data_IF_708577043458
#
_entry.id   IF_708577043458
#
_cell.length_a   1.000
_cell.length_b   1.000
_cell.length_c   1.000
_cell.angle_alpha   90.00
_cell.angle_beta   90.00
_cell.angle_gamma   90.00
#
_symmetry.space_group_name_H-M   'P 1'
#
loop_
_entity.id
_entity.type
_entity.pdbx_description
1 polymer ?
#
# COMPACT_ATOMS: atom_id res chain seq x y z
N UNK A 1 64.86 2.68 -9.32
CA UNK A 1 65.01 4.24 -9.42
C UNK A 1 63.89 4.41 -9.53
N UNK A 2 63.23 5.26 -8.38
CA UNK A 2 62.16 5.54 -7.88
C UNK A 2 61.98 7.05 -9.30
N UNK A 3 60.51 6.55 -9.66
CA UNK A 3 59.88 8.03 -9.86
C UNK A 3 58.51 8.71 -9.26
N UNK A 4 58.22 9.42 -8.40
CA UNK A 4 57.09 9.44 -7.54
C UNK A 4 56.18 10.33 -8.71
N UNK A 5 54.81 10.12 -9.36
CA UNK A 5 54.16 11.31 -10.29
C UNK A 5 53.56 12.23 -8.88
N UNK A 6 53.60 13.28 -8.78
CA UNK A 6 52.80 14.07 -8.04
C UNK A 6 51.24 14.48 -8.68
N UNK A 7 50.52 14.56 -8.05
CA UNK A 7 48.90 14.42 -8.15
C UNK A 7 48.69 16.17 -8.57
N UNK A 8 48.36 16.31 -9.48
CA UNK A 8 47.99 17.78 -9.90
C UNK A 8 46.19 17.80 -9.94
N UNK A 9 45.73 18.89 -8.87
CA UNK A 9 44.21 19.08 -8.70
C UNK A 9 44.25 20.26 -9.62
N UNK A 10 43.16 20.25 -10.11
CA UNK A 10 42.05 21.28 -10.92
C UNK A 10 41.58 22.33 -10.10
N UNK A 11 41.59 23.67 -9.88
CA UNK A 11 40.85 24.43 -9.25
C UNK A 11 39.68 24.53 -9.01
N UNK A 12 38.82 24.39 -8.03
CA UNK A 12 37.24 24.86 -8.29
C UNK A 12 37.07 26.56 -8.51
N UNK A 13 36.79 26.72 -9.90
CA UNK A 13 36.10 27.89 -10.12
C UNK A 13 34.99 27.81 -9.95
N UNK A 14 34.37 28.57 -9.14
CA UNK A 14 33.14 28.90 -8.57
C UNK A 14 32.51 30.38 -9.01
N UNK A 15 31.39 30.29 -10.63
CA UNK A 15 30.57 31.30 -10.79
C UNK A 15 29.72 31.39 -10.01
N UNK A 16 29.70 32.75 -9.45
CA UNK A 16 28.00 32.85 -8.65
C UNK A 16 27.54 33.74 -10.32
N UNK A 17 26.27 32.86 -10.36
CA UNK A 17 25.35 33.48 -11.65
C UNK A 17 24.50 34.00 -10.18
N UNK A 18 24.50 35.29 -10.64
CA UNK A 18 23.46 36.20 -10.23
C UNK A 18 22.34 36.35 -10.99
N UNK A 19 21.12 35.52 -10.68
CA UNK A 19 19.61 35.29 -11.43
C UNK A 19 18.70 36.24 -10.46
N UNK A 20 18.60 37.12 -11.39
CA UNK A 20 17.66 38.54 -10.96
C UNK A 20 16.14 37.44 -11.20
N UNK A 21 15.68 37.44 -10.72
CA UNK A 21 13.89 37.03 -10.26
C UNK A 21 13.32 37.94 -10.73
N UNK A 22 12.54 38.15 -11.44
CA UNK A 22 11.42 39.19 -11.81
C UNK A 22 10.18 38.61 -11.35
N UNK A 23 9.46 39.03 -10.90
CA UNK A 23 8.25 38.82 -10.28
C UNK A 23 7.58 38.85 -11.29
N UNK A 24 6.71 37.29 -11.51
CA UNK A 24 5.98 36.39 -12.37
C UNK A 24 4.43 37.19 -11.99
N UNK A 25 3.52 37.96 -12.32
CA UNK A 25 2.58 38.38 -12.15
C UNK A 25 1.92 37.28 -12.08
N UNK A 26 0.98 37.34 -10.49
CA UNK A 26 -0.01 36.61 -10.16
C UNK A 26 -1.26 36.55 -10.91
N UNK A 27 -1.56 35.50 -11.63
CA UNK A 27 -3.36 35.94 -12.25
C UNK A 27 -3.92 35.09 -11.54
N UNK A 28 -5.07 36.03 -10.64
CA UNK A 28 -6.48 35.36 -10.28
C UNK A 28 -7.26 34.87 -10.79
N UNK A 29 -7.34 33.09 -10.94
CA UNK A 29 -7.77 32.37 -12.21
C UNK A 29 -8.67 31.33 -10.76
N UNK A 30 -9.82 31.95 -11.22
CA UNK A 30 -10.89 30.72 -10.12
C UNK A 30 -10.58 29.75 -9.74
N UNK A 31 -10.87 29.91 -8.18
CA UNK A 31 -11.12 29.58 -6.83
C UNK A 31 -12.43 28.65 -7.29
N UNK A 32 -12.05 27.58 -7.73
CA UNK A 32 -13.75 26.07 -7.79
C UNK A 32 -13.48 26.23 -6.44
N UNK A 33 -14.33 26.56 -5.45
CA UNK A 33 -14.71 25.84 -4.53
C UNK A 33 -15.05 24.23 -4.64
N UNK A 34 -14.20 23.31 -4.02
CA UNK A 34 -14.83 21.80 -4.11
C UNK A 34 -15.49 22.22 -3.00
N UNK A 35 -17.32 21.51 -3.11
CA UNK A 35 -18.06 21.24 -2.03
C UNK A 35 -17.52 20.38 -0.98
N UNK A 36 -16.82 21.05 0.58
CA UNK A 36 -16.99 20.68 1.38
C UNK A 36 -17.48 19.50 2.15
N UNK A 37 -16.98 18.22 1.95
CA UNK A 37 -17.47 16.99 2.20
C UNK A 37 -17.38 17.39 3.70
N UNK A 38 -18.75 17.47 3.91
CA UNK A 38 -18.77 17.10 5.41
C UNK A 38 -18.46 16.34 6.17
N UNK A 39 -17.16 16.46 7.06
CA UNK A 39 -16.55 15.66 8.01
C UNK A 39 -17.50 15.52 9.50
N UNK A 40 -18.76 14.44 8.93
CA UNK A 40 -19.42 14.58 10.40
C UNK A 40 -18.21 13.57 11.25
N UNK A 41 -18.26 14.26 12.45
CA UNK A 41 -17.50 14.22 13.35
C UNK A 41 -18.24 12.49 13.84
N UNK A 42 -17.19 11.63 13.65
CA UNK A 42 -17.07 10.04 14.18
C UNK A 42 -17.83 10.42 15.41
N UNK A 43 -19.51 9.92 15.50
CA UNK A 43 -20.11 9.51 16.76
C UNK A 43 -19.70 8.30 16.49
N UNK A 44 -18.70 7.63 17.84
CA UNK A 44 -18.49 6.28 18.35
C UNK A 44 -19.93 5.31 18.18
N UNK A 45 -19.73 5.12 16.66
CA UNK A 45 -20.67 3.67 16.89
C UNK A 45 -20.44 3.52 17.54
N UNK A 46 -20.31 3.04 18.92
CA UNK A 46 -20.39 1.75 20.09
C UNK A 46 -21.47 1.28 19.91
N UNK A 47 -20.89 -0.11 18.81
CA UNK A 47 -22.01 -0.84 18.05
C UNK A 47 -21.83 -2.01 19.15
N UNK A 48 -22.88 -1.85 20.46
CA UNK A 48 -22.25 -2.36 21.53
C UNK A 48 -22.01 -3.76 21.42
N UNK A 49 -20.85 -4.31 21.61
CA UNK A 49 -20.14 -5.29 21.66
C UNK A 49 -18.93 -5.62 20.06
N UNK A 50 -18.52 -5.12 19.40
CA UNK A 50 -18.23 -4.84 18.14
C UNK A 50 -16.01 -4.35 18.87
N UNK A 51 -15.49 -4.63 17.71
CA UNK A 51 -14.13 -4.15 17.89
C UNK A 51 -14.21 -2.69 17.11
N UNK A 52 -13.11 -1.92 17.67
CA UNK A 52 -12.75 -0.71 16.79
C UNK A 52 -11.77 -0.66 16.41
N UNK A 53 -11.60 -1.07 15.33
CA UNK A 53 -10.38 -0.80 14.18
C UNK A 53 -9.87 0.33 13.46
N UNK A 54 -8.66 1.01 14.16
CA UNK A 54 -7.99 2.25 13.59
C UNK A 54 -7.20 2.16 12.72
N UNK A 55 -6.72 1.60 11.71
CA UNK A 55 -5.01 1.32 11.10
C UNK A 55 -4.25 2.58 11.14
N UNK A 56 -4.46 3.69 11.02
CA UNK A 56 -4.10 4.92 11.16
C UNK A 56 -3.61 5.51 12.74
N UNK A 57 -3.99 4.43 13.68
CA UNK A 57 -3.37 4.30 15.02
C UNK A 57 -1.97 3.33 14.56
N UNK A 58 -1.03 4.89 15.10
CA UNK A 58 0.36 4.30 14.89
C UNK A 58 0.77 3.35 16.20
N UNK A 59 -0.32 3.05 17.40
CA UNK A 59 0.30 2.15 18.13
C UNK A 59 -0.12 1.06 17.92
N UNK A 60 0.78 -0.39 17.92
CA UNK A 60 0.02 -1.60 17.93
C UNK A 60 -0.20 -2.16 16.49
N UNK A 61 -0.29 -1.50 15.55
CA UNK A 61 -0.80 -1.69 14.11
C UNK A 61 0.48 -1.55 13.53
N UNK A 62 0.84 -3.13 12.74
CA UNK A 62 2.39 -3.80 12.29
C UNK A 62 1.74 -3.63 10.77
N UNK A 63 2.21 -2.94 9.51
CA UNK A 63 2.17 -3.33 8.42
C UNK A 63 2.94 -3.94 7.29
N UNK A 64 2.76 -4.90 7.04
CA UNK A 64 3.32 -5.52 6.01
C UNK A 64 2.93 -5.60 4.37
N UNK A 65 4.14 -5.45 3.40
CA UNK A 65 3.67 -5.45 1.93
C UNK A 65 4.22 -6.51 1.25
N UNK A 66 3.53 -7.14 0.47
CA UNK A 66 4.21 -8.17 -0.25
C UNK A 66 3.30 -8.45 -1.58
N UNK A 67 4.77 -7.83 -2.41
CA UNK A 67 4.69 -7.75 -4.00
C UNK A 67 5.27 -8.89 -4.74
N UNK A 68 6.25 -10.01 -3.76
CA UNK A 68 7.09 -10.61 -4.25
C UNK A 68 6.51 -12.29 -3.94
N UNK A 69 6.86 -13.36 -4.50
CA UNK A 69 6.35 -14.38 -4.30
C UNK A 69 7.45 -15.51 -4.71
N UNK A 70 7.87 -16.31 -4.52
CA UNK A 70 8.60 -17.51 -5.06
C UNK A 70 8.02 -18.20 -6.15
N UNK A 71 7.70 -17.75 -7.32
CA UNK A 71 6.95 -18.12 -8.52
C UNK A 71 8.32 -17.66 -9.46
N UNK A 72 8.05 -18.53 -10.62
CA UNK A 72 8.85 -17.87 -11.99
C UNK A 72 8.29 -16.39 -12.43
N UNK A 73 7.33 -15.88 -11.73
CA UNK A 73 7.44 -14.04 -12.22
C UNK A 73 8.10 -13.97 -11.23
N UNK A 74 8.36 -12.22 -11.49
CA UNK A 74 9.01 -11.86 -10.35
C UNK A 74 7.87 -10.88 -9.12
N UNK A 75 6.81 -10.30 -9.78
CA UNK A 75 5.76 -9.69 -8.67
C UNK A 75 4.33 -10.69 -9.44
N UNK A 76 3.73 -10.46 -8.30
CA UNK A 76 2.11 -11.12 -8.27
C UNK A 76 1.36 -9.88 -7.90
N UNK A 77 0.02 -10.23 -7.26
CA UNK A 77 -1.06 -9.25 -6.44
C UNK A 77 0.06 -8.61 -5.62
N UNK A 78 -0.20 -7.35 -5.33
CA UNK A 78 0.13 -6.66 -4.30
C UNK A 78 -0.99 -7.06 -3.24
N UNK A 79 -0.35 -7.17 -2.26
CA UNK A 79 -1.12 -7.65 -0.68
C UNK A 79 -0.12 -6.48 0.01
N UNK A 80 -1.57 -6.00 1.19
CA UNK A 80 -0.92 -5.29 2.39
C UNK A 80 -1.91 -5.81 3.33
N UNK A 81 -1.09 -6.05 4.70
CA UNK A 81 -1.09 -6.75 5.51
C UNK A 81 -1.26 -5.55 7.09
N UNK A 82 -2.84 -5.22 7.58
CA UNK A 82 -2.51 -4.35 8.74
C UNK A 82 -2.77 -5.32 10.07
N UNK A 83 -2.06 -5.61 11.06
CA UNK A 83 -2.07 -6.34 11.73
C UNK A 83 -2.42 -5.78 13.31
N UNK A 84 -3.89 -5.72 13.56
CA UNK A 84 -3.95 -4.92 14.92
C UNK A 84 -3.72 -5.87 16.00
N UNK A 85 -2.84 -5.64 16.57
CA UNK A 85 -2.98 -6.91 17.30
C UNK A 85 -3.82 -7.12 18.85
N UNK A 86 -3.32 -5.62 19.72
CA UNK A 86 -4.78 -5.50 20.45
C UNK A 86 -6.42 -5.67 20.45
N UNK A 87 -6.29 -5.65 19.07
CA UNK A 87 -7.79 -6.19 18.69
C UNK A 87 -7.99 -7.68 18.10
N UNK A 88 -6.91 -8.19 18.25
CA UNK A 88 -7.18 -9.39 17.65
C UNK A 88 -7.28 -9.79 16.29
N UNK A 89 -6.92 -9.06 15.27
CA UNK A 89 -7.44 -8.77 14.06
C UNK A 89 -6.97 -8.51 13.17
N UNK A 90 -6.94 -8.56 11.74
CA UNK A 90 -6.06 -8.20 10.36
C UNK A 90 -6.99 -7.64 9.55
N UNK A 91 -6.10 -6.67 8.85
CA UNK A 91 -7.00 -6.21 7.76
C UNK A 91 -5.71 -6.31 6.38
N UNK A 92 -6.43 -6.88 5.33
CA UNK A 92 -5.76 -7.31 4.33
C UNK A 92 -6.37 -6.20 3.18
N UNK A 93 -5.40 -5.77 2.10
CA UNK A 93 -5.89 -5.11 1.10
C UNK A 93 -5.09 -5.52 -0.37
N UNK A 94 -5.81 -6.23 -1.30
CA UNK A 94 -5.21 -6.64 -2.38
C UNK A 94 -5.47 -6.02 -3.63
N UNK A 95 -4.16 -5.57 -4.21
CA UNK A 95 -4.29 -5.32 -5.69
C UNK A 95 -4.02 -6.55 -7.03
N UNK A 96 -4.81 -7.17 -7.46
CA UNK A 96 -4.88 -7.96 -8.31
C UNK A 96 -3.42 -7.15 -9.57
N UNK A 97 -2.74 -8.17 -10.34
CA UNK A 97 -1.52 -7.54 -11.05
C UNK A 97 -2.00 -7.79 -12.50
N UNK A 98 -3.21 -7.27 -12.61
CA UNK A 98 -3.65 -8.07 -14.24
C UNK A 98 -4.44 -6.74 -14.91
N UNK A 99 -4.15 -5.42 -14.21
CA UNK A 99 -4.81 -4.75 -14.89
C UNK A 99 -4.32 -2.98 -14.16
N UNK A 100 -4.17 -2.07 -15.10
CA UNK A 100 -4.54 -0.83 -14.89
C UNK A 100 -5.36 -0.04 -14.35
N UNK A 101 -6.76 -1.14 -14.10
CA UNK A 101 -7.98 -0.34 -13.28
C UNK A 101 -7.81 -0.47 -11.71
N UNK A 102 -6.42 -0.89 -11.32
CA UNK A 102 -6.80 -1.12 -10.01
C UNK A 102 -7.53 -1.56 -9.00
N UNK A 103 -8.25 -2.39 -9.12
CA UNK A 103 -9.70 -2.41 -8.96
C UNK A 103 -8.96 -3.50 -7.68
N UNK A 104 -9.27 -3.35 -6.57
CA UNK A 104 -8.65 -3.78 -4.84
C UNK A 104 -9.91 -4.16 -3.84
N UNK A 105 -9.37 -5.14 -3.29
CA UNK A 105 -10.23 -5.73 -2.26
C UNK A 105 -9.63 -5.72 -1.45
N UNK A 106 -10.63 -5.59 0.52
CA UNK A 106 -10.26 -5.39 1.43
C UNK A 106 -11.00 -6.49 2.01
N UNK A 107 -10.11 -7.17 2.97
CA UNK A 107 -10.84 -8.53 3.85
C UNK A 107 -10.26 -8.25 5.68
N UNK A 108 -10.98 -8.25 5.74
CA UNK A 108 -11.27 -8.21 7.49
C UNK A 108 -11.33 -9.26 8.25
N UNK A 109 -10.16 -9.45 8.65
CA UNK A 109 -9.80 -10.99 9.83
C UNK A 109 -10.08 -10.71 11.22
N UNK A 110 -11.33 -11.37 11.94
CA UNK A 110 -10.98 -11.10 13.11
C UNK A 110 -10.29 -12.35 13.63
N UNK A 111 -10.05 -12.83 14.84
CA UNK A 111 -9.65 -14.29 15.65
C UNK A 111 -10.14 -14.11 16.89
N UNK A 112 -9.30 -15.24 17.52
CA UNK A 112 -10.28 -15.45 18.86
C UNK A 112 -9.46 -14.35 19.72
N UNK A 113 -10.17 -13.88 20.96
CA UNK A 113 -9.36 -12.81 21.83
C UNK A 113 -8.57 -13.10 22.19
N UNK A 114 -6.98 -12.70 22.44
CA UNK A 114 -5.66 -12.75 23.05
C UNK A 114 -4.97 -13.60 21.95
N UNK A 115 -5.49 -14.00 20.95
CA UNK A 115 -4.56 -13.96 19.73
C UNK A 115 -3.79 -13.26 19.53
N UNK A 116 -2.12 -13.94 19.44
CA UNK A 116 -1.07 -12.52 19.51
C UNK A 116 -0.44 -12.13 18.13
N UNK A 117 0.06 -10.98 18.33
CA UNK A 117 0.80 -10.63 16.77
C UNK A 117 1.68 -11.63 16.06
N UNK A 118 2.25 -12.44 16.39
CA UNK A 118 2.87 -13.32 16.31
C UNK A 118 2.25 -14.53 15.73
N UNK A 119 0.98 -15.16 16.27
CA UNK A 119 -0.08 -15.93 15.59
C UNK A 119 -0.61 -15.23 14.29
N UNK A 120 -0.75 -14.38 14.36
CA UNK A 120 -1.38 -13.49 13.18
C UNK A 120 -0.30 -13.51 11.92
N UNK A 121 0.89 -13.23 12.59
CA UNK A 121 1.64 -13.52 11.43
C UNK A 121 2.01 -14.35 10.67
N UNK A 122 1.82 -15.90 11.57
CA UNK A 122 2.20 -17.01 11.28
C UNK A 122 0.63 -17.25 9.90
N UNK A 123 -0.53 -16.68 10.21
CA UNK A 123 -1.94 -16.55 9.13
C UNK A 123 -0.86 -16.06 7.94
N UNK A 124 -0.71 -14.92 8.22
CA UNK A 124 -0.03 -13.60 7.19
C UNK A 124 0.52 -14.74 6.02
N UNK A 125 1.88 -15.03 7.11
CA UNK A 125 2.78 -15.77 6.12
C UNK A 125 2.04 -17.19 5.63
N UNK A 126 1.21 -18.05 5.75
CA UNK A 126 0.69 -18.96 4.63
C UNK A 126 -0.42 -18.29 4.02
N UNK A 127 -0.53 -17.41 4.33
CA UNK A 127 -1.60 -16.47 3.06
C UNK A 127 -0.65 -16.10 1.89
N UNK A 128 0.59 -16.14 1.69
CA UNK A 128 1.33 -15.58 0.48
C UNK A 128 2.32 -16.03 0.47
N UNK A 129 2.80 -17.49 1.09
CA UNK A 129 4.00 -18.39 1.00
C UNK A 129 3.49 -20.51 0.95
N UNK A 130 4.65 -21.05 1.20
CA UNK A 130 3.83 -22.32 1.35
C UNK A 130 3.54 -23.44 1.96
N UNK A 131 2.81 -22.18 2.73
CA UNK A 131 2.28 -22.33 4.22
C UNK A 131 3.04 -23.56 5.15
N UNK A 132 3.76 -22.62 5.76
CA UNK A 132 5.17 -23.04 6.44
C UNK A 132 5.00 -22.97 7.50
N UNK A 133 3.79 -22.97 8.85
CA UNK A 133 3.33 -23.35 9.38
C UNK A 133 2.09 -23.78 9.83
N UNK A 134 2.35 -24.98 10.34
CA UNK A 134 1.45 -26.42 10.22
C UNK A 134 0.11 -25.79 11.05
N UNK A 135 -0.08 -25.39 11.93
CA UNK A 135 -1.20 -24.47 12.93
C UNK A 135 -1.03 -23.42 13.30
N UNK A 136 -1.48 -22.57 11.88
CA UNK A 136 -1.59 -21.14 12.54
C UNK A 136 -2.66 -20.83 12.50
N UNK A 137 -3.07 -19.31 13.63
CA UNK A 137 -4.40 -19.39 14.22
C UNK A 137 -5.68 -18.97 12.89
N UNK A 138 -6.95 -19.63 13.29
CA UNK A 138 -7.68 -19.61 12.35
C UNK A 138 -8.73 -18.33 12.53
N UNK A 139 -9.32 -17.31 11.69
CA UNK A 139 -10.01 -16.96 11.72
C UNK A 139 -11.37 -16.80 12.29
N UNK A 140 -12.49 -16.12 13.38
CA UNK A 140 -13.52 -16.40 13.95
C UNK A 140 -14.30 -15.74 13.16
N UNK A 141 -14.30 -14.69 12.31
CA UNK A 141 -15.30 -14.08 11.11
C UNK A 141 -14.09 -13.64 9.96
N UNK A 142 -14.73 -13.73 8.96
CA UNK A 142 -13.87 -13.10 7.74
C UNK A 142 -14.95 -12.11 6.95
N UNK A 143 -15.32 -11.25 6.58
CA UNK A 143 -15.54 -9.80 6.07
C UNK A 143 -15.02 -9.38 5.16
N UNK A 144 -15.46 -9.43 3.95
CA UNK A 144 -15.30 -8.72 2.55
C UNK A 144 -15.81 -7.61 2.17
N UNK A 145 -15.00 -6.44 2.77
CA UNK A 145 -15.51 -4.80 2.23
C UNK A 145 -16.42 -4.73 0.96
N UNK A 146 -17.30 -4.42 0.93
CA UNK A 146 -18.13 -3.68 -0.47
C UNK A 146 -17.45 -3.09 -0.94
N UNK A 147 -17.54 -3.42 -2.60
CA UNK A 147 -16.28 -2.35 -3.44
C UNK A 147 -16.47 -0.90 -3.24
N UNK A 148 -18.01 -0.64 -3.16
CA UNK A 148 -18.69 0.67 -3.16
C UNK A 148 -18.33 1.37 -1.94
N UNK A 149 -17.55 0.70 -1.40
CA UNK A 149 -16.62 1.47 -0.11
C UNK A 149 -15.00 1.74 -0.33
N UNK A 150 -14.87 1.42 -1.45
CA UNK A 150 -13.04 1.11 -2.05
C UNK A 150 -13.56 2.35 -2.88
N UNK A 151 -11.89 3.29 -2.83
CA UNK A 151 -11.99 3.96 -4.17
C UNK A 151 -10.41 4.64 -4.43
N UNK A 152 -10.23 4.16 -5.37
CA UNK A 152 -8.94 4.53 -6.22
C UNK A 152 -8.88 6.13 -6.44
N UNK A 153 -7.89 6.91 -5.68
CA UNK A 153 -7.93 8.36 -5.93
C UNK A 153 -6.77 8.61 -7.04
N UNK A 154 -6.03 8.34 -6.98
CA UNK A 154 -5.09 8.41 -7.81
C UNK A 154 -4.43 7.14 -8.64
N UNK A 155 -3.26 7.14 -9.57
CA UNK A 155 -2.39 6.25 -9.99
C UNK A 155 -1.56 6.83 -10.87
N UNK A 156 -0.18 6.75 -10.78
CA UNK A 156 1.30 7.18 -11.09
C UNK A 156 2.00 6.23 -11.67
N UNK A 157 2.39 5.73 -13.05
CA UNK A 157 3.34 5.17 -13.97
C UNK A 157 4.70 5.85 -12.76
N UNK A 158 5.52 5.31 -12.71
CA UNK A 158 6.80 5.44 -11.89
C UNK A 158 7.96 4.67 -12.49
N UNK A 159 7.87 3.64 -13.18
CA UNK A 159 8.94 2.84 -13.78
C UNK A 159 8.57 1.50 -14.86
N UNK A 160 9.13 1.04 -15.04
CA UNK A 160 9.24 -0.40 -15.97
C UNK A 160 10.26 -0.91 -15.39
N UNK A 161 9.61 -2.41 -15.22
CA UNK A 161 10.45 -3.54 -14.36
C UNK A 161 10.90 -4.68 -15.37
N UNK A 162 11.73 -4.98 -15.93
CA UNK A 162 11.75 -6.41 -16.75
C UNK A 162 12.67 -7.47 -15.35
N UNK A 163 11.68 -8.19 -15.37
CA UNK A 163 11.96 -9.65 -14.57
C UNK A 163 13.49 -10.76 -15.21
N UNK A 164 14.31 -11.27 -14.15
CA UNK A 164 15.37 -12.12 -14.49
C UNK A 164 15.08 -12.89 -15.56
N UNK A 165 13.54 -13.75 -15.62
CA UNK A 165 13.29 -14.54 -16.45
C UNK A 165 12.60 -13.98 -18.08
N UNK A 166 12.77 -12.65 -18.26
CA UNK A 166 11.99 -11.63 -19.09
C UNK A 166 10.54 -10.97 -19.13
N UNK A 167 9.94 -11.33 -17.89
CA UNK A 167 8.54 -11.05 -18.05
C UNK A 167 8.55 -9.32 -17.39
N UNK A 168 7.78 -8.49 -18.00
CA UNK A 168 7.80 -7.40 -17.99
C UNK A 168 6.53 -6.85 -17.17
N UNK A 169 6.39 -5.69 -16.17
CA UNK A 169 6.15 -4.79 -15.48
C UNK A 169 5.82 -3.41 -16.06
N UNK A 170 4.43 -2.73 -15.67
CA UNK A 170 4.85 -1.08 -15.36
C UNK A 170 4.41 -0.89 -13.84
N UNK A 171 5.32 0.27 -12.83
CA UNK A 171 5.27 -0.04 -11.93
C UNK A 171 4.73 1.07 -11.22
N UNK A 172 3.49 1.13 -10.75
CA UNK A 172 2.75 2.00 -10.38
C UNK A 172 2.72 2.18 -8.72
N UNK A 173 2.41 3.73 -8.69
CA UNK A 173 2.29 3.97 -7.12
C UNK A 173 0.60 4.60 -6.88
N UNK A 174 -0.25 4.26 -6.38
CA UNK A 174 -1.32 3.70 -5.90
C UNK A 174 -2.04 4.71 -5.03
N UNK A 175 -2.48 5.43 -5.26
CA UNK A 175 -3.38 6.17 -3.93
C UNK A 175 -4.57 5.84 -4.10
N UNK A 176 -5.25 4.99 -3.17
CA UNK A 176 -6.76 4.36 -2.54
C UNK A 176 -7.06 5.18 -1.14
N UNK A 177 -8.21 4.96 -1.04
CA UNK A 177 -9.54 5.48 0.42
C UNK A 177 -10.11 4.06 0.65
N UNK A 178 -10.18 3.87 1.89
CA UNK A 178 -11.56 2.50 2.43
C UNK A 178 -12.26 3.90 2.98
N UNK A 179 -13.24 3.60 2.50
CA UNK A 179 -14.36 4.45 3.41
C UNK A 179 -15.15 3.49 4.90
N UNK A 180 -15.49 4.41 5.78
CA UNK A 180 -15.89 4.17 7.25
C UNK A 180 -16.45 2.85 7.15
N UNK A 181 -16.40 1.59 7.77
CA UNK A 181 -17.21 0.47 7.53
C UNK A 181 -17.76 -0.02 8.61
N UNK A 182 -19.30 -0.14 8.96
CA UNK A 182 -19.15 -0.99 10.50
C UNK A 182 -20.24 -2.17 10.04
N UNK A 183 -19.44 -3.56 10.81
CA UNK A 183 -20.20 -4.58 10.50
C UNK A 183 -21.09 -4.80 11.98
N UNK A 184 -22.30 -4.75 12.24
CA UNK A 184 -22.78 -4.77 13.32
C UNK A 184 -22.37 -6.09 14.13
N UNK A 185 -22.56 -6.27 15.62
CA UNK A 185 -21.92 -6.61 16.48
C UNK A 185 -20.56 -7.62 16.23
N UNK A 186 -20.00 -7.18 14.95
CA UNK A 186 -18.53 -7.64 15.24
C UNK A 186 -17.25 -6.71 15.09
N UNK A 187 -17.52 -5.54 14.40
CA UNK A 187 -16.43 -4.46 14.16
C UNK A 187 -16.85 -3.06 13.37
N UNK A 188 -16.07 -2.45 13.69
CA UNK A 188 -15.89 -0.66 13.07
C UNK A 188 -14.83 -0.85 12.34
N UNK A 189 -14.89 -0.14 11.49
CA UNK A 189 -13.20 -0.13 10.57
C UNK A 189 -13.58 1.61 10.50
N UNK A 190 -12.46 2.01 10.68
CA UNK A 190 -12.23 3.60 10.76
C UNK A 190 -11.98 3.67 8.56
N UNK A 191 -12.40 4.79 8.63
CA UNK A 191 -11.46 5.30 7.34
C UNK A 191 -10.63 5.36 7.45
N UNK A 192 -9.35 4.85 6.30
CA UNK A 192 -8.34 5.74 5.71
C UNK A 192 -7.35 5.73 4.42
N UNK A 193 -6.70 6.11 4.19
CA UNK A 193 -6.00 6.21 2.87
C UNK A 193 -4.86 6.27 2.99
N UNK A 194 -4.24 5.58 2.14
CA UNK A 194 -2.73 5.33 1.55
C UNK A 194 -1.94 5.19 0.27
N UNK A 195 -1.04 5.21 0.03
CA UNK A 195 -0.48 4.99 -1.51
C UNK A 195 0.33 3.85 -0.99
N UNK A 196 0.31 3.11 -2.16
CA UNK A 196 0.94 1.33 -2.53
C UNK A 196 1.53 1.23 -3.91
N UNK A 197 2.82 0.78 -3.67
CA UNK A 197 3.62 0.31 -4.98
C UNK A 197 3.02 -0.73 -5.87
N UNK A 198 2.36 -0.59 -6.55
CA UNK A 198 1.46 -1.99 -7.68
C UNK A 198 2.49 -2.07 -8.89
N UNK A 199 2.61 -3.50 -9.12
CA UNK A 199 3.16 -4.05 -10.43
C UNK A 199 1.99 -4.37 -11.39
N UNK A 200 2.00 -3.62 -12.52
CA UNK A 200 0.51 -4.41 -13.07
C UNK A 200 1.46 -5.22 -14.95
N UNK A 201 1.46 -6.38 -14.80
CA UNK A 201 2.36 -7.84 -15.94
C UNK A 201 1.98 -6.83 -17.19
N UNK A 202 2.95 -6.68 -18.17
CA UNK A 202 2.52 -5.87 -19.37
C UNK A 202 3.07 -7.21 -20.25
N UNK A 203 3.80 -7.81 -20.24
CA UNK A 203 4.38 -9.42 -21.35
C UNK A 203 4.48 -10.44 -20.53
N UNK A 204 3.72 -11.38 -20.76
CA UNK A 204 4.29 -13.08 -20.52
C UNK A 204 5.45 -13.46 -20.66
N UNK A 205 5.90 -14.83 -19.84
CA UNK A 205 6.84 -15.47 -19.85
C UNK A 205 7.13 -15.78 -21.32
N UNK A 206 6.18 -15.86 -22.21
CA UNK A 206 6.15 -17.22 -23.34
C UNK A 206 5.51 -16.01 -24.78
N UNK A 207 6.68 -15.00 -25.03
CA UNK A 207 6.54 -14.33 -26.33
C UNK A 207 5.81 -13.36 -26.28
N UNK A 208 6.51 -12.13 -26.34
CA UNK A 208 6.32 -11.12 -26.80
C UNK A 208 7.17 -10.62 -27.87
N UNK A 209 6.17 -10.40 -29.07
CA UNK A 209 6.19 -9.17 -30.19
C UNK A 209 5.53 -8.50 -30.03
N UNK A 210 6.12 -7.24 -30.22
CA UNK A 210 5.03 -5.74 -29.60
C UNK A 210 3.73 -5.52 -30.84
#
# INVERSE_FOLDING_TARGET
MNRRAKPFLPALVIVVLAVTVLPLAVAAGASSSLPARSVIPFLSADTAGGRSLDITADAGVTKQVVDRYFSPYRYGPTQIFYVLAEDAAMVRVQFPADSTDFRFSVTVYLFEDGTTADRIGQFVNNLHSDALYPDPPRPTSQTTIPASALVVLASDLTGHTVGSQGDEYDDYAVKFQVDAHVQPGLFSLAAFDSVVGVHVRTCDLEGCPG
#
